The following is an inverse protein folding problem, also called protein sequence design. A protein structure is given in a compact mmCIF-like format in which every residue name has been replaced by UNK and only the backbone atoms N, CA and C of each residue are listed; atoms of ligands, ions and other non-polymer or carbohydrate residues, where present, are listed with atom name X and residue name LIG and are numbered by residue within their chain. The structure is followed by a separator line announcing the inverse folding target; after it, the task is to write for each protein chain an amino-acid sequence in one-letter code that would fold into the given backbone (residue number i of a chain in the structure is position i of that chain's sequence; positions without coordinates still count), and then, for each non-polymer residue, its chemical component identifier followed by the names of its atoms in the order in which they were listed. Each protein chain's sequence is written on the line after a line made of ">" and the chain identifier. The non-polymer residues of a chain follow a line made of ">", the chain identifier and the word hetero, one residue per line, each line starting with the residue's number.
data_IF_418494042637
#
_entry.id   IF_418494042637
#
_cell.length_a   1.000
_cell.length_b   1.000
_cell.length_c   1.000
_cell.angle_alpha   90.00
_cell.angle_beta   90.00
_cell.angle_gamma   90.00
#
_symmetry.space_group_name_H-M   'P 1'
#
loop_
_entity.id
_entity.type
_entity.pdbx_description
1 polymer ?
#
# COMPACT_ATOMS: atom_id res chain seq x y z
N UNK A 1 28.11 17.37 -6.76
CA UNK A 1 28.12 18.12 -6.30
C UNK A 1 26.68 18.48 -6.49
N UNK A 2 25.98 19.37 -5.90
CA UNK A 2 24.50 19.90 -6.10
C UNK A 2 24.17 20.38 -7.35
N UNK A 3 23.18 20.13 -8.19
CA UNK A 3 23.08 20.82 -9.36
C UNK A 3 23.13 22.66 -9.23
N UNK A 4 22.29 22.74 -7.95
CA UNK A 4 22.09 24.34 -7.17
C UNK A 4 23.30 24.83 -7.20
N UNK A 5 24.57 24.10 -6.48
CA UNK A 5 25.29 24.35 -6.57
C UNK A 5 26.59 25.22 -7.37
N UNK A 6 26.46 24.27 -8.53
CA UNK A 6 26.87 24.68 -10.02
C UNK A 6 25.89 25.53 -10.31
N UNK A 7 24.78 26.24 -10.38
CA UNK A 7 24.36 27.16 -10.78
C UNK A 7 24.55 28.32 -10.00
N UNK A 8 24.49 28.35 -8.75
CA UNK A 8 25.23 29.49 -8.17
C UNK A 8 26.31 29.91 -7.89
N UNK A 9 27.34 29.09 -8.65
CA UNK A 9 28.83 29.36 -8.90
C UNK A 9 28.85 29.55 -10.41
N UNK A 10 28.10 29.13 -11.28
CA UNK A 10 28.27 30.26 -12.46
C UNK A 10 27.37 31.11 -12.34
N UNK A 11 26.66 31.85 -11.55
CA UNK A 11 26.27 32.98 -10.82
C UNK A 11 27.36 34.18 -10.34
N UNK A 12 28.37 33.38 -9.81
CA UNK A 12 28.93 34.09 -8.96
C UNK A 12 29.75 34.54 -9.89
N UNK A 13 30.64 33.53 -10.74
CA UNK A 13 31.29 33.75 -11.79
C UNK A 13 30.73 34.60 -13.25
N UNK A 14 29.63 34.94 -13.03
CA UNK A 14 29.16 35.97 -14.02
C UNK A 14 28.72 36.94 -13.72
N UNK A 15 28.78 37.25 -12.21
CA UNK A 15 28.80 38.45 -11.38
C UNK A 15 30.49 38.94 -11.11
N UNK A 16 31.42 38.55 -11.03
CA UNK A 16 32.31 38.70 -10.84
C UNK A 16 33.30 39.50 -11.95
N UNK A 17 32.49 38.64 -13.02
CA UNK A 17 32.95 38.96 -14.53
C UNK A 17 32.89 40.76 -14.70
N UNK A 18 34.06 40.62 -15.85
CA UNK A 18 34.34 42.68 -15.71
C UNK A 18 33.36 42.79 -17.04
N UNK A 19 32.35 43.91 -16.80
CA UNK A 19 31.16 44.48 -17.94
C UNK A 19 32.05 44.96 -18.51
N UNK A 20 31.89 45.23 -19.92
CA UNK A 20 32.43 45.73 -21.09
C UNK A 20 31.45 47.38 -21.05
N UNK A 21 31.99 48.28 -21.19
CA UNK A 21 31.09 49.59 -20.80
C UNK A 21 30.10 50.06 -21.94
N UNK A 22 29.35 50.65 -22.13
CA UNK A 22 28.12 50.54 -22.84
C UNK A 22 27.68 49.55 -23.78
N UNK A 23 27.60 48.57 -22.97
CA UNK A 23 27.01 47.42 -23.40
C UNK A 23 26.38 46.42 -22.17
N UNK A 24 25.67 44.98 -22.68
CA UNK A 24 24.91 44.34 -21.44
C UNK A 24 26.10 43.15 -21.46
N UNK A 25 26.99 43.22 -22.12
CA UNK A 25 28.13 41.91 -22.22
C UNK A 25 29.26 41.82 -21.07
N UNK A 26 29.55 40.47 -20.64
CA UNK A 26 30.78 40.77 -19.54
C UNK A 26 31.90 39.58 -19.89
N UNK A 27 32.75 40.32 -19.71
CA UNK A 27 33.94 38.92 -20.17
C UNK A 27 34.39 38.01 -19.55
N UNK A 28 33.78 36.93 -19.68
CA UNK A 28 34.08 35.85 -18.71
C UNK A 28 35.26 34.88 -19.05
N UNK A 29 36.01 33.72 -18.03
CA UNK A 29 36.74 33.15 -18.12
C UNK A 29 36.16 31.62 -19.27
N UNK A 30 36.63 31.61 -20.39
CA UNK A 30 36.16 30.46 -20.99
C UNK A 30 36.21 28.99 -20.40
N UNK A 31 37.54 28.58 -20.53
CA UNK A 31 38.26 27.15 -19.75
C UNK A 31 36.72 26.91 -18.32
N UNK A 32 36.87 27.72 -17.14
CA UNK A 32 36.11 27.80 -15.96
C UNK A 32 34.28 27.18 -16.26
N UNK A 33 34.37 28.46 -17.15
CA UNK A 33 32.81 28.70 -17.85
C UNK A 33 32.05 26.88 -18.63
N UNK A 34 33.14 26.48 -19.39
CA UNK A 34 33.10 25.12 -19.63
C UNK A 34 33.00 24.27 -19.05
N UNK A 35 34.38 24.32 -18.02
CA UNK A 35 34.11 23.52 -16.96
C UNK A 35 33.10 23.10 -15.98
N UNK A 36 32.32 23.79 -15.62
CA UNK A 36 31.44 24.32 -14.99
C UNK A 36 30.15 23.39 -15.94
N UNK A 37 29.68 24.05 -16.96
CA UNK A 37 28.86 23.69 -17.79
C UNK A 37 29.06 21.78 -17.80
N UNK A 38 30.42 21.30 -18.29
CA UNK A 38 30.52 20.19 -18.10
C UNK A 38 29.93 19.04 -16.79
N UNK A 39 31.01 19.63 -15.81
CA UNK A 39 29.93 19.23 -14.76
C UNK A 39 28.80 18.84 -14.27
N UNK A 40 27.82 20.39 -15.04
CA UNK A 40 26.66 20.25 -14.64
C UNK A 40 25.80 19.24 -15.62
N UNK A 41 26.36 18.86 -17.03
CA UNK A 41 25.78 17.89 -17.95
C UNK A 41 26.27 16.66 -17.84
N UNK A 42 27.12 16.36 -16.52
CA UNK A 42 27.74 15.15 -16.09
C UNK A 42 27.03 14.89 -14.69
N UNK A 43 26.47 15.39 -13.73
CA UNK A 43 25.44 15.63 -12.74
C UNK A 43 24.28 15.16 -13.06
N UNK A 44 23.77 16.15 -13.73
CA UNK A 44 21.98 16.33 -13.76
C UNK A 44 21.28 14.91 -14.27
N UNK A 45 21.90 14.20 -15.43
CA UNK A 45 21.15 12.56 -15.89
C UNK A 45 21.15 11.60 -14.61
N UNK A 46 22.22 11.94 -13.86
CA UNK A 46 22.55 10.74 -12.89
C UNK A 46 21.35 11.05 -11.77
N UNK A 47 21.44 12.49 -11.34
CA UNK A 47 20.54 12.93 -10.30
C UNK A 47 19.16 12.44 -10.63
N UNK A 48 18.48 12.73 -11.72
CA UNK A 48 17.20 12.35 -12.61
C UNK A 48 16.67 11.14 -12.38
N UNK A 49 17.95 10.25 -13.27
CA UNK A 49 18.07 8.39 -13.09
C UNK A 49 17.63 8.22 -11.97
N UNK A 50 18.48 8.76 -10.84
CA UNK A 50 18.16 8.04 -9.55
C UNK A 50 16.91 8.67 -8.77
N UNK A 51 15.99 9.79 -9.27
CA UNK A 51 14.66 10.25 -8.50
C UNK A 51 14.13 9.39 -9.37
N UNK A 52 14.14 9.24 -10.66
CA UNK A 52 13.19 7.67 -11.47
C UNK A 52 13.33 6.61 -10.37
N UNK A 53 14.24 6.04 -10.48
CA UNK A 53 14.63 5.09 -10.00
C UNK A 53 13.82 5.03 -8.60
N UNK A 54 14.13 5.59 -7.42
CA UNK A 54 13.22 6.04 -6.28
C UNK A 54 11.67 5.56 -6.44
N UNK A 55 11.43 6.81 -7.45
CA UNK A 55 9.83 6.98 -7.68
C UNK A 55 9.41 5.44 -8.31
N UNK A 56 10.15 4.42 -9.13
CA UNK A 56 9.55 3.53 -9.56
C UNK A 56 9.55 2.07 -8.22
N UNK A 57 10.85 2.47 -7.24
CA UNK A 57 11.23 1.69 -5.81
C UNK A 57 9.86 1.95 -5.28
N UNK A 58 9.52 3.06 -4.99
CA UNK A 58 8.74 3.65 -4.17
C UNK A 58 7.00 3.02 -4.94
N UNK A 59 6.93 2.67 -5.90
CA UNK A 59 5.68 2.40 -6.45
C UNK A 59 5.49 0.98 -5.83
N UNK A 60 6.54 0.20 -6.16
CA UNK A 60 6.66 -1.48 -5.99
C UNK A 60 6.43 -1.44 -4.83
N UNK A 61 7.50 -0.69 -3.65
CA UNK A 61 6.92 -1.11 -2.25
C UNK A 61 5.67 -0.74 -1.78
N UNK A 62 5.13 0.24 -2.48
CA UNK A 62 3.26 0.68 -1.95
C UNK A 62 2.53 -1.15 -2.49
N UNK A 63 2.43 -1.03 -4.36
CA UNK A 63 1.84 -2.43 -4.37
C UNK A 63 2.43 -3.81 -3.56
N UNK A 64 3.47 -3.95 -3.12
CA UNK A 64 3.80 -4.90 -2.15
C UNK A 64 3.04 -4.62 -0.69
N UNK A 65 2.93 -3.47 -0.14
CA UNK A 65 2.87 -3.47 1.14
C UNK A 65 1.10 -3.63 1.32
N UNK A 66 0.84 -3.29 -0.41
CA UNK A 66 -1.08 -3.35 -0.12
C UNK A 66 -1.30 -5.13 -0.29
N UNK A 67 -0.71 -5.40 -1.05
CA UNK A 67 -0.92 -7.10 -1.21
C UNK A 67 -0.38 -7.97 0.35
N UNK A 68 0.55 -7.84 0.77
CA UNK A 68 0.79 -8.19 2.06
C UNK A 68 0.18 -7.66 3.22
N UNK A 69 -0.62 -6.60 3.31
CA UNK A 69 -1.65 -5.86 4.36
C UNK A 69 -3.04 -6.98 3.67
N UNK A 70 -3.54 -6.92 2.34
CA UNK A 70 -4.97 -7.69 1.93
C UNK A 70 -4.60 -9.55 1.96
N UNK A 71 -3.59 -9.94 2.53
CA UNK A 71 -2.88 -11.21 2.96
C UNK A 71 -3.06 -11.43 4.11
N UNK A 72 -2.44 -10.31 4.60
CA UNK A 72 -2.94 -10.55 6.42
C UNK A 72 -4.23 -10.48 6.54
N UNK A 73 -4.78 -9.47 6.23
CA UNK A 73 -6.30 -9.24 7.21
C UNK A 73 -7.12 -10.67 6.38
N UNK A 74 -6.73 -11.20 5.34
CA UNK A 74 -7.84 -12.63 4.71
C UNK A 74 -6.70 -13.61 5.80
N UNK A 75 -5.92 -13.99 5.88
CA UNK A 75 -5.19 -15.02 7.35
C UNK A 75 -5.76 -14.91 8.44
N UNK A 76 -6.29 -13.37 8.52
CA UNK A 76 -6.95 -12.99 10.55
C UNK A 76 -8.08 -13.37 10.06
N UNK A 77 -9.40 -13.17 8.99
CA UNK A 77 -10.21 -13.66 8.85
C UNK A 77 -10.86 -14.62 8.36
N UNK A 78 -9.90 -16.04 7.96
CA UNK A 78 -10.09 -16.75 8.14
C UNK A 78 -9.45 -17.44 9.25
N UNK A 79 -8.56 -17.35 9.75
CA UNK A 79 -8.08 -17.77 11.79
C UNK A 79 -9.69 -17.67 12.39
N UNK A 80 -9.76 -16.48 12.41
CA UNK A 80 -10.86 -16.18 13.16
C UNK A 80 -12.67 -17.05 12.82
N UNK A 81 -12.47 -17.33 11.76
CA UNK A 81 -13.78 -18.41 11.35
C UNK A 81 -13.18 -19.55 11.99
N UNK A 82 -12.17 -20.06 11.90
CA UNK A 82 -11.75 -21.59 12.19
C UNK A 82 -11.96 -21.38 13.82
N UNK A 83 -11.80 -20.47 14.25
CA UNK A 83 -11.94 -20.00 16.25
C UNK A 83 -13.38 -20.15 16.39
N UNK A 84 -14.34 -19.38 15.39
CA UNK A 84 -15.51 -19.57 15.83
C UNK A 84 -16.36 -21.06 15.49
N UNK A 85 -15.57 -21.89 14.59
CA UNK A 85 -15.80 -23.20 14.21
C UNK A 85 -16.05 -23.68 14.94
N UNK A 86 -14.39 -24.02 15.90
CA UNK A 86 -14.04 -24.61 16.59
C UNK A 86 -14.47 -24.21 17.81
N UNK A 87 -15.40 -23.19 18.50
CA UNK A 87 -15.41 -22.60 19.69
C UNK A 87 -16.35 -23.85 20.17
N UNK A 88 -16.04 -23.56 21.53
CA UNK A 88 -16.83 -25.39 22.32
C UNK A 88 -18.57 -24.49 21.96
N UNK A 89 -18.94 -23.23 22.02
CA UNK A 89 -20.07 -22.59 22.35
C UNK A 89 -20.80 -23.35 21.07
N UNK A 90 -19.92 -23.13 20.09
CA UNK A 90 -20.84 -23.18 19.11
C UNK A 90 -21.29 -24.53 18.58
N UNK A 91 -20.18 -25.30 18.69
CA UNK A 91 -20.58 -27.16 19.14
C UNK A 91 -21.56 -27.44 19.49
N UNK A 92 -21.97 -26.90 21.16
CA UNK A 92 -22.77 -26.80 21.89
C UNK A 92 -24.29 -26.09 21.45
N UNK A 93 -24.43 -25.15 20.88
CA UNK A 93 -25.54 -24.48 19.89
C UNK A 93 -25.59 -25.38 18.93
N UNK A 94 -25.20 -26.57 18.17
CA UNK A 94 -25.52 -27.16 17.67
C UNK A 94 -26.21 -28.22 17.78
N UNK A 95 -25.15 -29.04 18.67
CA UNK A 95 -26.02 -29.84 19.35
C UNK A 95 -27.20 -30.12 20.25
N UNK A 96 -27.52 -28.67 20.94
CA UNK A 96 -28.65 -27.96 21.70
C UNK A 96 -29.89 -28.14 20.08
N UNK A 97 -29.03 -27.36 19.23
CA UNK A 97 -30.54 -26.78 18.07
C UNK A 97 -30.72 -28.43 17.47
N UNK A 98 -30.05 -29.22 17.50
CA UNK A 98 -30.67 -30.91 17.22
C UNK A 98 -31.17 -31.57 18.09
N UNK A 99 -30.95 -31.17 19.12
CA UNK A 99 -32.32 -31.73 20.45
C UNK A 99 -33.44 -31.56 20.09
N UNK A 100 -33.35 -30.01 20.24
CA UNK A 100 -34.79 -29.18 20.33
C UNK A 100 -35.44 -29.74 19.00
N UNK A 101 -34.87 -29.68 17.98
CA UNK A 101 -35.39 -30.34 16.76
C UNK A 101 -35.82 -31.78 16.66
N UNK A 102 -35.27 -32.14 17.37
CA UNK A 102 -35.26 -33.71 17.49
C UNK A 102 -37.06 -33.95 18.29
N UNK A 103 -36.71 -33.34 19.86
CA UNK A 103 -37.83 -32.87 20.68
C UNK A 103 -38.91 -32.71 19.90
N UNK A 104 -39.41 -31.55 19.03
CA UNK A 104 -40.27 -31.21 18.59
C UNK A 104 -40.74 -32.12 17.49
N UNK A 105 -39.84 -33.02 16.48
CA UNK A 105 -40.41 -33.86 16.46
C UNK A 105 -40.99 -34.90 16.67
N UNK A 106 -41.14 -35.28 18.03
CA UNK A 106 -41.16 -36.75 18.29
C UNK A 106 -42.60 -35.98 19.34
N UNK A 107 -42.61 -34.83 19.42
CA UNK A 107 -43.85 -34.20 20.14
C UNK A 107 -44.88 -34.18 19.04
N UNK A 108 -44.49 -33.58 17.64
CA UNK A 108 -45.21 -33.98 16.56
C UNK A 108 -45.50 -35.00 16.42
N UNK A 109 -45.20 -36.17 16.38
CA UNK A 109 -45.54 -37.21 15.97
C UNK A 109 -46.11 -38.03 17.46
N UNK A 110 -46.28 -37.45 18.42
CA UNK A 110 -47.63 -38.22 19.69
C UNK A 110 -48.36 -37.22 19.59
N UNK A 111 -48.85 -35.40 18.85
CA UNK A 111 -49.41 -35.21 18.98
C UNK A 111 -50.59 -35.70 17.58
N UNK A 112 -49.59 -35.62 16.73
CA UNK A 112 -50.52 -36.56 15.46
C UNK A 112 -51.48 -37.88 15.94
N UNK A 113 -50.57 -39.00 16.43
CA UNK A 113 -51.11 -40.20 17.49
C UNK A 113 -52.33 -40.43 18.20
N UNK A 114 -52.10 -38.58 19.09
CA UNK A 114 -53.14 -38.66 20.04
C UNK A 114 -54.36 -38.01 19.15
N UNK A 115 -54.38 -37.78 18.08
CA UNK A 115 -55.60 -36.93 17.10
C UNK A 115 -56.00 -37.64 16.80
N UNK A 116 -55.26 -38.75 16.05
CA UNK A 116 -55.67 -40.19 15.32
C UNK A 116 -56.62 -40.91 15.91
N UNK A 117 -56.15 -41.43 17.39
CA UNK A 117 -57.03 -41.77 18.25
C UNK A 117 -58.43 -41.23 18.49
N UNK A 118 -57.99 -40.02 18.95
CA UNK A 118 -59.26 -38.98 19.17
C UNK A 118 -60.68 -39.17 18.14
N UNK A 119 -60.22 -39.44 17.51
CA UNK A 119 -61.22 -39.31 16.13
C UNK A 119 -61.74 -41.04 15.84
N UNK A 120 -61.02 -42.16 16.34
CA UNK A 120 -61.58 -43.60 16.47
C UNK A 120 -62.63 -43.26 17.36
N UNK A 121 -62.73 -42.78 18.55
CA UNK A 121 -63.44 -42.90 19.72
C UNK A 121 -64.43 -42.28 19.57
#
# INVERSE_FOLDING_TARGET
>A
MDILQMIDRLEELLNESRPLPFTHNVIVDEDRMLDLIDQMRVSIPEEVKKAQQLLAQRDRLIAQAQEEANRTVNLARDRSNELVERDQVVQAAYTQAEQIKAQAHEDGEIIRKEADEYVLE
#
